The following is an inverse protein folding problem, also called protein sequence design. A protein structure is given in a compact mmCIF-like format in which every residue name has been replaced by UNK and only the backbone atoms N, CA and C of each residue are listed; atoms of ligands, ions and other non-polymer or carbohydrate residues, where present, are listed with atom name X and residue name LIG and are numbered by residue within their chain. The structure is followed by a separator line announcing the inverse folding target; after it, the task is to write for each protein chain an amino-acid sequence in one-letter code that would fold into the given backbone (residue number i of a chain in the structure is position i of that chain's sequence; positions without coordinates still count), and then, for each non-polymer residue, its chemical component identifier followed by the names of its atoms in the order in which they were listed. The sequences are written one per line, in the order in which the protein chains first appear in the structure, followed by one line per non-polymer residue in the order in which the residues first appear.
data_IF_217715922535
#
_entry.id   IF_217715922535
#
_cell.length_a   1.000
_cell.length_b   1.000
_cell.length_c   1.000
_cell.angle_alpha   90.00
_cell.angle_beta   90.00
_cell.angle_gamma   90.00
#
_symmetry.space_group_name_H-M   'P 1'
#
loop_
_entity.id
_entity.type
_entity.pdbx_description
1 polymer ?
#
# COMPACT_ATOMS: atom_id res chain seq x y z
N UNK A 1 4.47 -4.61 11.29
CA UNK A 1 5.36 -3.21 11.13
C UNK A 1 4.42 -2.12 10.59
N UNK A 2 4.75 -1.21 10.84
CA UNK A 2 3.94 -0.09 10.56
C UNK A 2 4.70 0.67 9.78
N UNK A 3 4.42 1.81 8.80
CA UNK A 3 4.65 2.62 7.70
C UNK A 3 3.68 3.88 7.83
N UNK A 4 4.38 5.26 8.35
CA UNK A 4 3.36 6.05 8.08
C UNK A 4 4.00 7.03 7.42
N UNK A 5 3.29 7.89 6.90
CA UNK A 5 3.91 9.19 5.52
C UNK A 5 2.13 9.79 4.99
N UNK A 6 2.31 10.52 3.84
CA UNK A 6 1.27 11.15 3.06
C UNK A 6 0.90 10.54 1.84
N UNK A 7 -0.39 10.31 1.73
CA UNK A 7 -0.42 9.95 0.62
C UNK A 7 -0.51 10.89 -0.58
N UNK A 8 0.62 10.23 -1.66
CA UNK A 8 0.91 11.25 -2.77
C UNK A 8 0.12 10.37 -4.15
N UNK A 9 -0.24 9.14 -4.31
CA UNK A 9 -1.13 8.47 -5.10
C UNK A 9 -1.62 7.10 -4.77
N UNK A 10 -2.64 7.12 -5.75
CA UNK A 10 -3.39 5.66 -5.06
C UNK A 10 -3.39 5.28 -6.66
N UNK A 11 -2.71 4.42 -7.11
CA UNK A 11 -3.13 3.63 -8.73
C UNK A 11 -3.63 2.27 -8.45
N UNK A 12 -4.65 2.07 -9.52
CA UNK A 12 -5.17 0.80 -9.36
C UNK A 12 -4.60 -0.19 -10.26
N UNK A 13 -3.90 -1.11 -10.26
CA UNK A 13 -2.79 -2.27 -11.40
C UNK A 13 -4.16 -3.40 -10.86
N UNK A 14 -5.10 -3.64 -12.49
CA UNK A 14 -5.55 -4.76 -13.05
C UNK A 14 -4.25 -5.90 -13.28
N UNK A 15 -4.11 -7.24 -12.26
CA UNK A 15 -3.20 -8.16 -13.25
C UNK A 15 -3.75 -9.69 -13.07
N UNK A 16 -4.31 -9.68 -14.35
CA UNK A 16 -5.17 -11.61 -14.86
C UNK A 16 -6.07 -11.17 -13.52
N UNK A 17 -7.23 -10.32 -13.24
CA UNK A 17 -8.42 -10.30 -12.96
C UNK A 17 -8.08 -10.21 -10.96
N UNK A 18 -7.08 -10.04 -10.57
CA UNK A 18 -6.80 -9.33 -9.15
C UNK A 18 -6.68 -8.23 -9.41
N UNK A 19 -7.43 -7.22 -8.94
CA UNK A 19 -7.42 -5.94 -8.95
C UNK A 19 -6.63 -5.59 -7.59
N UNK A 20 -5.56 -4.66 -7.47
CA UNK A 20 -4.86 -3.95 -6.24
C UNK A 20 -4.85 -2.45 -6.51
N UNK A 21 -4.75 -2.18 -5.15
CA UNK A 21 -4.22 -0.81 -4.94
C UNK A 21 -3.24 -0.49 -4.87
N UNK A 22 -2.32 0.22 -5.42
CA UNK A 22 -0.60 0.59 -4.91
C UNK A 22 -0.83 2.53 -4.27
N UNK A 23 -0.37 2.42 -3.16
CA UNK A 23 -0.54 3.38 -2.61
C UNK A 23 0.84 3.69 -2.67
N UNK A 24 1.12 5.21 -3.05
CA UNK A 24 2.22 5.81 -2.70
C UNK A 24 2.10 6.55 -1.31
N UNK A 25 3.16 6.61 -0.84
CA UNK A 25 3.54 7.09 0.86
C UNK A 25 4.89 8.32 0.75
N UNK A 26 4.45 9.26 0.90
CA UNK A 26 5.73 10.05 1.27
C UNK A 26 6.06 10.75 2.50
N UNK A 27 7.47 10.05 3.43
CA UNK A 27 7.80 10.26 4.42
C UNK A 27 8.63 10.84 4.41
N UNK A 28 9.20 12.79 4.38
CA UNK A 28 10.26 13.30 4.45
C UNK A 28 11.03 12.94 3.13
N UNK A 29 12.24 12.36 2.88
CA UNK A 29 12.74 11.52 1.97
C UNK A 29 12.81 10.13 1.42
N UNK A 30 11.60 9.79 2.25
CA UNK A 30 11.31 7.96 1.90
C UNK A 30 10.08 8.26 0.93
N UNK A 31 10.25 7.20 -0.07
CA UNK A 31 8.90 7.02 -0.52
C UNK A 31 8.55 5.48 -0.53
N UNK A 32 7.60 5.07 -0.45
CA UNK A 32 6.81 3.66 0.22
C UNK A 32 5.38 3.66 -1.23
N UNK A 33 5.98 2.42 -0.88
CA UNK A 33 4.53 2.12 -2.26
C UNK A 33 4.36 0.39 -1.43
N UNK A 34 3.34 1.20 -0.73
CA UNK A 34 2.19 -0.21 -0.30
C UNK A 34 0.96 -0.95 -1.32
N UNK A 35 1.14 -1.42 -1.10
CA UNK A 35 -0.60 -2.67 -1.95
C UNK A 35 -1.27 -3.03 -1.31
N UNK A 36 -2.74 -2.84 -1.53
CA UNK A 36 -3.94 -3.12 -1.01
C UNK A 36 -4.78 -3.80 -1.93
N UNK A 37 -4.70 -5.30 -1.49
CA UNK A 37 -5.20 -6.19 -2.38
C UNK A 37 -6.77 -7.02 -1.65
N UNK A 38 -7.43 -7.22 -2.83
CA UNK A 38 -9.01 -8.03 -2.21
C UNK A 38 -9.54 -7.54 -1.28
N UNK A 39 -9.74 -7.68 0.05
CA UNK A 39 -10.70 -7.29 0.79
C UNK A 39 -10.38 -5.88 1.21
N UNK A 40 -8.59 -5.69 1.39
CA UNK A 40 -8.45 -5.00 1.81
C UNK A 40 -8.27 -3.63 1.00
N UNK A 41 -8.51 -3.66 -0.69
CA UNK A 41 -8.53 -2.30 -0.71
C UNK A 41 -9.99 -1.36 -0.45
N UNK A 42 -10.88 -1.67 -0.33
CA UNK A 42 -11.89 -1.19 0.52
C UNK A 42 -11.81 -0.48 1.77
N UNK A 43 -10.45 -1.03 2.30
CA UNK A 43 -9.96 0.27 3.67
C UNK A 43 -9.35 1.11 2.74
N UNK A 44 -9.20 1.65 1.50
CA UNK A 44 -8.91 3.12 0.80
C UNK A 44 -10.32 3.62 0.68
N UNK A 45 -11.35 3.49 0.78
CA UNK A 45 -12.91 4.16 0.13
C UNK A 45 -12.86 4.96 0.80
N UNK A 46 -12.40 5.80 1.80
CA UNK A 46 -12.14 6.94 2.78
C UNK A 46 -11.10 7.67 2.55
N UNK A 47 -10.41 7.37 2.24
CA UNK A 47 -8.97 7.76 2.30
C UNK A 47 -8.62 8.37 0.32
N UNK A 48 -7.85 9.98 0.79
CA UNK A 48 -7.56 10.56 -0.61
C UNK A 48 -6.09 11.22 -0.68
N UNK A 49 -5.42 11.39 -1.71
CA UNK A 49 -4.36 11.90 -1.92
C UNK A 49 -4.06 13.26 -0.89
N UNK A 50 -3.27 13.35 0.25
CA UNK A 50 -2.84 14.70 0.84
C UNK A 50 -3.15 14.44 2.40
N UNK A 51 -3.98 12.79 2.22
CA UNK A 51 -4.26 12.43 3.73
C UNK A 51 -2.56 11.75 4.27
N UNK A 52 -2.58 12.62 5.59
CA UNK A 52 -1.00 11.96 6.76
C UNK A 52 -1.84 10.74 7.12
N UNK A 53 -1.27 9.47 7.02
CA UNK A 53 -1.99 7.97 7.47
C UNK A 53 -0.51 7.30 7.82
N UNK A 54 -1.12 6.48 8.58
CA UNK A 54 -0.38 5.21 9.31
C UNK A 54 -0.72 4.13 8.43
N UNK A 55 -0.14 3.19 8.30
CA UNK A 55 -0.30 1.63 7.94
C UNK A 55 0.16 0.69 8.31
N UNK A 56 -0.51 -0.16 8.84
CA UNK A 56 -0.09 -1.62 9.38
C UNK A 56 0.10 -2.51 8.01
N UNK A 57 1.03 -2.73 8.07
CA UNK A 57 1.80 -3.91 7.01
C UNK A 57 2.41 -5.25 7.81
N UNK A 58 2.61 -5.83 6.26
CA UNK A 58 3.27 -7.21 6.31
C UNK A 58 4.49 -7.36 5.03
N UNK A 59 5.39 -7.98 5.44
CA UNK A 59 6.07 -8.50 4.11
C UNK A 59 5.48 -9.38 3.96
N UNK A 60 5.32 -9.76 1.93
CA UNK A 60 4.83 -11.12 1.32
C UNK A 60 6.16 -11.43 0.53
N UNK A 61 6.98 -12.18 0.78
CA UNK A 61 7.83 -12.91 0.29
C UNK A 61 7.48 -13.36 -1.19
N UNK A 62 7.26 -13.27 -2.38
CA UNK A 62 6.98 -14.05 -3.80
C UNK A 62 8.50 -14.26 -4.61
N UNK A 63 7.96 -15.81 -5.09
CA UNK A 63 9.07 -15.98 -6.09
C UNK A 63 8.07 -15.76 -7.80
N UNK A 64 8.26 -15.03 -8.18
CA UNK A 64 7.61 -14.80 -9.70
C UNK A 64 8.51 -16.23 -10.46
N UNK A 65 7.74 -16.29 -11.46
CA UNK A 65 7.47 -17.68 -12.53
C UNK A 65 9.23 -17.45 -13.07
N UNK A 66 10.05 -16.56 -13.30
CA UNK A 66 11.07 -16.28 -13.79
C UNK A 66 12.24 -16.33 -12.84
N UNK A 67 11.76 -16.82 -11.36
CA UNK A 67 12.39 -16.88 -10.11
C UNK A 67 13.25 -15.76 -9.67
N UNK A 68 12.52 -14.49 -9.86
CA UNK A 68 12.55 -13.08 -8.87
C UNK A 68 11.88 -13.37 -7.66
N UNK A 69 12.62 -13.11 -6.53
CA UNK A 69 12.08 -12.37 -5.40
C UNK A 69 11.63 -11.68 -5.03
N UNK A 70 10.58 -10.97 -4.53
CA UNK A 70 9.66 -10.24 -4.79
C UNK A 70 9.38 -9.97 -3.51
N UNK A 71 9.41 -8.96 -2.55
CA UNK A 71 8.90 -8.54 -0.78
C UNK A 71 7.82 -7.67 -1.06
N UNK A 72 6.47 -8.00 -1.22
CA UNK A 72 5.98 -6.95 -1.30
C UNK A 72 5.52 -6.68 -0.21
N UNK A 73 5.23 -5.14 -0.16
CA UNK A 73 4.65 -4.00 1.17
C UNK A 73 2.84 -4.79 1.40
N UNK A 74 2.14 -5.34 1.88
CA UNK A 74 0.72 -5.42 1.96
C UNK A 74 0.37 -5.13 3.21
N UNK A 75 -0.72 -3.90 3.25
CA UNK A 75 -1.35 -3.35 3.88
C UNK A 75 -2.14 -4.14 4.38
N UNK A 76 -2.75 -4.26 5.82
CA UNK A 76 -3.44 -5.17 6.59
C UNK A 76 -4.59 -3.87 7.56
N UNK A 77 -4.06 -2.79 7.47
CA UNK A 77 -5.23 -1.81 8.37
C UNK A 77 -4.44 -0.11 7.69
N UNK A 78 -4.96 0.76 7.80
CA UNK A 78 -4.97 2.29 7.90
C UNK A 78 -5.50 3.13 8.81
N UNK A 79 -5.02 4.16 9.19
CA UNK A 79 -5.65 4.96 9.79
C UNK A 79 -5.04 6.47 9.39
N UNK A 80 -6.04 7.40 9.43
CA UNK A 80 -5.74 8.86 10.00
C UNK A 80 -4.37 9.42 11.25
N UNK A 81 -3.69 9.70 10.88
CA UNK A 81 -3.01 10.72 11.92
C UNK A 81 -3.63 11.98 12.12
N UNK A 82 -4.18 11.60 13.13
CA UNK A 82 -5.20 13.11 13.51
C UNK A 82 -4.06 14.25 14.09
N UNK A 83 -4.22 15.16 13.69
CA UNK A 83 -2.89 16.46 13.94
C UNK A 83 -3.57 16.72 15.21
#
# INVERSE_FOLDING_TARGET
MELSGKIDCITVENNNGNDKKVVTLVNGREILFVEFQGKNIQLLDEYHTGDDVTVQVRFNGKVSGLGRKYNNIIAKRIALIAN
#
